data_IF_170512417808
#
_entry.id   IF_170512417808
#
_cell.length_a   1.000
_cell.length_b   1.000
_cell.length_c   1.000
_cell.angle_alpha   90.00
_cell.angle_beta   90.00
_cell.angle_gamma   90.00
#
_symmetry.space_group_name_H-M   'P 1'
#
loop_
_entity.id
_entity.type
_entity.pdbx_description
1 polymer ?
#
# COMPACT_ATOMS: atom_id res chain seq x y z
N UNK A 1 -44.30 -17.10 3.15
CA UNK A 1 -43.52 -18.19 2.21
C UNK A 1 -41.94 -16.96 2.12
N UNK A 2 -42.55 -15.62 1.26
CA UNK A 2 -41.95 -14.55 0.42
C UNK A 2 -40.82 -14.34 1.85
N UNK A 3 -40.79 -13.95 3.13
CA UNK A 3 -40.13 -13.66 4.22
C UNK A 3 -38.49 -14.61 4.37
N UNK A 4 -39.73 -15.35 4.18
CA UNK A 4 -38.36 -16.80 4.76
C UNK A 4 -37.18 -16.36 3.60
N UNK A 5 -37.57 -16.03 2.04
CA UNK A 5 -36.96 -16.22 0.71
C UNK A 5 -36.19 -14.74 1.02
N UNK A 6 -36.64 -13.71 0.94
CA UNK A 6 -36.03 -12.60 1.50
C UNK A 6 -34.89 -12.50 2.49
N UNK A 7 -35.23 -13.22 3.61
CA UNK A 7 -34.40 -13.68 4.67
C UNK A 7 -32.80 -14.59 4.19
N UNK A 8 -32.84 -15.46 3.42
CA UNK A 8 -32.09 -16.67 2.53
C UNK A 8 -31.44 -15.08 2.20
N UNK A 9 -31.78 -14.46 1.05
CA UNK A 9 -31.52 -13.54 0.37
C UNK A 9 -30.40 -12.39 1.02
N UNK A 10 -30.74 -11.75 2.18
CA UNK A 10 -30.52 -10.71 3.12
C UNK A 10 -28.93 -11.79 3.56
N UNK A 11 -29.02 -12.75 4.16
CA UNK A 11 -28.16 -13.62 4.53
C UNK A 11 -27.34 -14.41 3.18
N UNK A 12 -27.20 -13.95 2.33
CA UNK A 12 -26.12 -14.19 0.85
C UNK A 12 -25.70 -12.76 1.22
N UNK A 13 -26.13 -11.91 0.70
CA UNK A 13 -25.65 -10.43 0.82
C UNK A 13 -24.90 -10.23 2.32
N UNK A 14 -25.19 -10.59 3.13
CA UNK A 14 -24.20 -10.77 4.45
C UNK A 14 -22.90 -11.30 4.63
N UNK A 15 -22.99 -12.38 3.75
CA UNK A 15 -21.81 -13.35 3.96
C UNK A 15 -21.01 -12.54 3.01
N UNK A 16 -21.61 -11.89 1.57
CA UNK A 16 -20.55 -11.38 0.28
C UNK A 16 -19.85 -9.80 1.19
N UNK A 17 -20.81 -9.16 2.13
CA UNK A 17 -19.73 -8.26 2.67
C UNK A 17 -18.79 -8.34 3.35
N UNK A 18 -18.60 -9.54 3.40
CA UNK A 18 -17.52 -10.07 4.89
C UNK A 18 -16.17 -10.24 3.91
N UNK A 19 -16.24 -10.41 2.45
CA UNK A 19 -15.37 -10.56 1.64
C UNK A 19 -14.94 -9.59 0.82
N UNK A 20 -15.91 -8.68 0.76
CA UNK A 20 -16.40 -7.61 0.00
C UNK A 20 -15.01 -6.24 0.67
N UNK A 21 -13.77 -5.16 0.05
CA UNK A 21 -13.22 -4.65 0.83
C UNK A 21 -14.65 -3.61 1.00
N UNK A 22 -14.32 -2.94 2.01
CA UNK A 22 -14.70 -1.64 2.65
C UNK A 22 -14.10 -0.54 3.12
N UNK A 23 -14.67 0.97 2.33
CA UNK A 23 -13.64 1.95 2.61
C UNK A 23 -14.38 2.72 3.65
N UNK A 24 -14.04 2.88 4.95
CA UNK A 24 -14.64 4.02 6.13
C UNK A 24 -15.08 2.76 7.19
N UNK A 25 -16.06 3.68 8.38
CA UNK A 25 -16.34 3.19 9.53
C UNK A 25 -17.39 1.88 9.12
N UNK A 26 -17.63 1.65 10.35
CA UNK A 26 -18.16 -0.47 10.64
C UNK A 26 -19.63 0.11 10.09
N UNK A 27 -20.30 0.73 8.84
CA UNK A 27 -21.14 1.22 8.33
C UNK A 27 -21.33 -0.15 7.18
N UNK A 28 -22.50 -0.70 7.22
CA UNK A 28 -22.76 -1.87 6.39
C UNK A 28 -23.22 -1.29 4.80
N UNK A 29 -22.35 -1.67 4.13
CA UNK A 29 -23.03 -1.44 2.30
C UNK A 29 -24.76 -1.58 1.83
N UNK A 30 -25.06 -0.73 1.35
CA UNK A 30 -26.26 -0.67 0.66
C UNK A 30 -25.86 -2.07 -0.19
N UNK A 31 -27.46 -2.79 -0.81
CA UNK A 31 -27.29 -3.96 -1.59
C UNK A 31 -26.18 -3.49 -3.01
N UNK A 32 -26.95 -2.06 -3.23
CA UNK A 32 -26.15 -1.77 -4.69
C UNK A 32 -24.58 -1.78 -4.43
N UNK A 33 -24.45 -0.79 -3.62
CA UNK A 33 -22.98 -0.85 -3.51
C UNK A 33 -21.89 -1.93 -2.98
N UNK A 34 -22.67 -3.34 -2.37
CA UNK A 34 -21.85 -4.07 -2.22
C UNK A 34 -22.02 -5.15 -3.59
N UNK A 35 -22.94 -4.77 -4.43
CA UNK A 35 -22.50 -5.85 -5.72
C UNK A 35 -21.55 -4.95 -6.89
N UNK A 36 -21.38 -3.73 -6.53
CA UNK A 36 -20.81 -2.76 -7.72
C UNK A 36 -19.22 -2.88 -6.62
N UNK A 37 -19.07 -3.20 -5.65
CA UNK A 37 -17.62 -3.52 -4.86
C UNK A 37 -17.27 -4.92 -5.15
N UNK A 38 -18.28 -6.03 -5.29
CA UNK A 38 -18.49 -7.57 -5.41
C UNK A 38 -17.84 -7.38 -6.92
N UNK A 39 -17.75 -6.77 -7.98
CA UNK A 39 -17.59 -6.80 -9.44
C UNK A 39 -16.21 -6.17 -9.45
N UNK A 40 -15.90 -5.10 -9.05
CA UNK A 40 -14.60 -4.04 -8.52
C UNK A 40 -13.33 -5.02 -8.32
N UNK A 41 -14.18 -5.70 -7.67
CA UNK A 41 -12.90 -6.68 -6.16
C UNK A 41 -12.95 -7.51 -7.00
N UNK A 42 -13.56 -8.48 -8.07
CA UNK A 42 -13.35 -9.85 -8.62
C UNK A 42 -12.32 -8.96 -9.55
N UNK A 43 -12.41 -8.18 -10.62
CA UNK A 43 -11.95 -7.70 -11.55
C UNK A 43 -10.43 -7.45 -11.17
N UNK A 44 -10.45 -6.98 -10.24
CA UNK A 44 -9.13 -6.47 -9.67
C UNK A 44 -8.12 -7.81 -9.33
N UNK A 45 -8.73 -8.43 -8.24
CA UNK A 45 -7.59 -9.38 -8.05
C UNK A 45 -7.65 -10.54 -9.36
N UNK A 46 -8.59 -10.79 -10.42
CA UNK A 46 -8.30 -11.28 -12.13
C UNK A 46 -7.04 -10.78 -13.04
N UNK A 47 -7.26 -9.06 -12.54
CA UNK A 47 -6.09 -9.05 -13.20
C UNK A 47 -4.76 -9.15 -12.32
N UNK A 48 -5.04 -8.88 -10.80
CA UNK A 48 -3.90 -9.82 -9.95
C UNK A 48 -2.88 -10.44 -10.60
N UNK A 49 -3.78 -11.75 -10.46
CA UNK A 49 -3.75 -12.90 -10.69
C UNK A 49 -2.73 -12.91 -12.04
N UNK A 50 -3.52 -12.08 -13.02
CA UNK A 50 -2.94 -12.74 -14.32
C UNK A 50 -1.62 -12.29 -14.59
N UNK A 51 -1.18 -11.20 -13.74
CA UNK A 51 0.36 -10.34 -13.78
C UNK A 51 1.24 -11.00 -12.77
N UNK A 52 0.24 -11.86 -11.90
CA UNK A 52 1.50 -12.51 -11.40
C UNK A 52 1.86 -13.91 -11.81
N UNK A 53 1.01 -14.49 -13.13
CA UNK A 53 1.46 -15.74 -13.55
C UNK A 53 2.69 -14.94 -14.98
N UNK A 54 2.01 -13.93 -14.98
CA UNK A 54 3.27 -13.29 -16.13
C UNK A 54 4.94 -13.13 -15.65
N UNK A 55 5.16 -12.62 -14.20
CA UNK A 55 6.10 -12.58 -13.15
C UNK A 55 6.53 -13.62 -12.82
N UNK A 56 7.02 -14.85 -13.54
CA UNK A 56 7.50 -15.76 -12.53
C UNK A 56 8.52 -15.54 -11.34
N UNK A 57 9.43 -14.21 -11.87
CA UNK A 57 10.28 -13.97 -10.61
C UNK A 57 10.05 -13.03 -9.89
N UNK A 58 10.04 -13.03 -8.46
CA UNK A 58 9.68 -12.47 -7.50
C UNK A 58 9.81 -10.82 -6.95
N UNK A 59 10.93 -10.94 -8.16
CA UNK A 59 11.56 -8.83 -8.31
C UNK A 59 10.59 -8.42 -9.47
N UNK A 60 10.12 -8.86 -9.99
CA UNK A 60 9.40 -7.96 -11.70
C UNK A 60 7.56 -7.49 -10.89
N UNK A 61 7.46 -8.23 -10.15
CA UNK A 61 6.00 -8.06 -9.26
C UNK A 61 6.18 -7.01 -8.68
N UNK A 62 6.83 -7.17 -7.67
CA UNK A 62 7.07 -5.97 -6.40
C UNK A 62 7.85 -4.57 -7.57
N UNK A 63 8.58 -4.97 -8.52
CA UNK A 63 8.84 -3.34 -9.30
C UNK A 63 7.81 -2.77 -9.59
N UNK A 64 6.81 -2.96 -10.08
CA UNK A 64 6.13 -2.54 -10.50
C UNK A 64 4.91 -1.90 -9.86
N UNK A 65 4.54 -2.59 -8.75
CA UNK A 65 4.04 -2.15 -8.14
C UNK A 65 3.85 -1.26 -6.45
N UNK A 66 5.63 -0.64 -6.64
CA UNK A 66 6.03 -0.28 -5.66
C UNK A 66 6.19 1.76 -6.13
N UNK A 67 6.32 1.97 -7.47
CA UNK A 67 6.14 2.95 -8.02
C UNK A 67 5.27 3.73 -7.96
N UNK A 68 4.13 3.65 -7.10
CA UNK A 68 3.06 4.45 -6.87
C UNK A 68 3.37 5.24 -5.30
N UNK A 69 3.91 4.48 -5.14
CA UNK A 69 4.52 5.41 -3.19
C UNK A 69 5.79 6.02 -3.30
N UNK A 70 5.92 6.70 -4.13
CA UNK A 70 7.37 7.35 -4.38
C UNK A 70 7.01 9.02 -5.22
N UNK A 71 6.08 9.68 -4.19
CA UNK A 71 6.22 11.19 -5.09
C UNK A 71 5.69 11.70 -4.04
N UNK A 72 6.58 12.35 -2.47
CA UNK A 72 7.48 12.78 -2.92
C UNK A 72 8.96 12.95 -1.89
N UNK A 73 10.05 13.51 -1.86
CA UNK A 73 11.32 13.90 -0.88
C UNK A 73 12.27 12.86 -0.61
N UNK A 74 13.23 12.50 -1.09
CA UNK A 74 14.53 12.30 -0.96
C UNK A 74 15.60 12.94 -2.01
N UNK A 75 15.17 13.55 -3.17
CA UNK A 75 16.23 13.75 -3.70
C UNK A 75 16.52 15.05 -3.12
N UNK A 76 17.30 15.42 -2.58
CA UNK A 76 18.03 16.49 -2.15
C UNK A 76 19.42 16.50 -2.66
N UNK A 77 19.54 16.67 -3.80
CA UNK A 77 20.45 17.19 -4.35
C UNK A 77 21.47 18.19 -3.40
N UNK A 78 22.54 17.79 -3.39
CA UNK A 78 23.89 18.74 -2.98
C UNK A 78 24.56 18.94 -3.89
N UNK A 79 24.21 20.37 -4.34
CA UNK A 79 25.67 20.80 -5.34
C UNK A 79 26.79 21.36 -4.22
N UNK A 80 27.94 20.53 -4.50
CA UNK A 80 28.99 20.57 -4.30
C UNK A 80 29.52 21.92 -4.77
N UNK A 81 29.33 22.96 -3.10
CA UNK A 81 30.45 23.98 -3.58
C UNK A 81 30.50 24.38 -1.23
N UNK A 82 31.66 24.49 -1.76
CA UNK A 82 32.63 24.70 -0.55
C UNK A 82 32.64 26.45 -0.60
N UNK A 83 32.21 27.15 1.11
CA UNK A 83 32.80 28.37 1.27
C UNK A 83 33.32 28.10 2.83
N UNK A 84 34.37 28.83 3.06
CA UNK A 84 34.61 28.57 4.38
C UNK A 84 33.77 29.80 5.25
N UNK A 85 33.97 29.67 6.99
CA UNK A 85 34.35 30.44 7.84
C UNK A 85 32.63 30.79 8.26
N UNK A 86 33.20 30.27 10.07
CA UNK A 86 32.61 30.53 11.29
C UNK A 86 30.96 30.18 11.50
N UNK A 87 31.54 29.30 12.64
CA UNK A 87 30.51 29.15 13.46
C UNK A 87 29.06 29.25 13.51
N UNK A 88 28.72 28.04 13.52
CA UNK A 88 26.99 28.19 14.57
C UNK A 88 26.66 26.88 15.47
N UNK A 89 26.85 27.22 16.65
CA UNK A 89 26.48 26.46 18.02
C UNK A 89 25.66 25.29 18.60
N UNK A 90 24.81 25.80 17.38
CA UNK A 90 23.34 24.78 17.24
C UNK A 90 23.14 23.94 16.28
N UNK A 91 24.31 23.05 16.21
CA UNK A 91 24.23 21.84 14.82
C UNK A 91 24.13 20.80 15.73
N UNK A 92 24.19 20.70 17.24
CA UNK A 92 23.58 19.34 18.16
C UNK A 92 22.37 19.18 18.46
N UNK A 93 21.63 17.94 18.00
CA UNK A 93 20.20 17.65 18.08
C UNK A 93 19.48 18.35 16.49
N UNK A 94 19.39 17.42 15.59
CA UNK A 94 18.54 15.96 16.08
C UNK A 94 19.07 15.23 14.81
N UNK A 95 19.46 13.60 15.71
CA UNK A 95 19.59 12.51 14.41
C UNK A 95 21.38 12.86 14.48
N UNK A 96 22.57 12.28 14.31
CA UNK A 96 23.12 11.50 14.20
C UNK A 96 23.33 9.81 13.84
N UNK A 97 22.74 9.28 12.66
CA UNK A 97 22.80 8.00 13.01
C UNK A 97 24.69 7.92 12.58
N UNK A 98 25.33 7.15 13.25
CA UNK A 98 26.33 6.82 12.77
C UNK A 98 27.17 5.53 12.34
N UNK A 99 27.08 4.71 10.98
CA UNK A 99 27.25 4.06 10.79
C UNK A 99 28.74 3.26 11.07
N UNK A 100 28.31 2.24 11.89
CA UNK A 100 29.27 2.00 12.15
C UNK A 100 30.29 0.71 11.03
N UNK A 101 31.65 0.85 10.97
CA UNK A 101 32.49 0.36 9.84
C UNK A 101 32.82 -0.90 10.34
N UNK A 102 32.31 -1.65 9.51
CA UNK A 102 32.67 -3.51 10.28
C UNK A 102 33.86 -3.79 9.39
N UNK A 103 34.91 -3.60 10.26
CA UNK A 103 36.09 -4.82 9.30
C UNK A 103 36.00 -5.90 9.44
N UNK A 104 36.16 -6.41 8.34
CA UNK A 104 36.51 -7.98 8.33
C UNK A 104 38.21 -8.04 8.25
N UNK A 105 38.06 -8.69 9.72
CA UNK A 105 39.71 -9.20 9.51
C UNK A 105 39.87 -10.19 8.74
N UNK A 106 41.12 -10.14 8.34
CA UNK A 106 41.70 -11.50 7.40
C UNK A 106 42.28 -12.90 8.31
#
# INVERSE_FOLDING_TARGET
RERRRMQGLNTAFDRLRKVVPQWGQDKKLSKYETLQMALSYIMALTRILAEAERFSSEREWLSLHCEHLHGDSYHHHYPAQKPAADGDPYAHRVFSYHPEHFQIAN
#
